data_IF_122279064472
#
_entry.id   IF_122279064472
#
_cell.length_a   1.000
_cell.length_b   1.000
_cell.length_c   1.000
_cell.angle_alpha   90.00
_cell.angle_beta   90.00
_cell.angle_gamma   90.00
#
_symmetry.space_group_name_H-M   'P 1'
#
loop_
_entity.id
_entity.type
_entity.pdbx_description
1 polymer ?
#
# COMPACT_ATOMS: atom_id res chain seq x y z
N UNK A 1 9.31 -12.40 5.36
CA UNK A 1 8.30 -11.34 6.24
C UNK A 1 8.33 -10.78 5.13
N UNK A 2 6.86 -9.87 6.12
CA UNK A 2 6.52 -9.00 5.16
C UNK A 2 6.33 -7.75 6.34
N UNK A 3 6.61 -6.34 6.87
CA UNK A 3 6.16 -5.47 7.47
C UNK A 3 4.98 -4.94 6.86
N UNK A 4 3.87 -4.43 7.47
CA UNK A 4 2.76 -3.20 6.76
C UNK A 4 3.34 -2.46 8.05
N UNK A 5 3.78 -0.95 7.84
CA UNK A 5 4.00 -0.12 8.54
C UNK A 5 3.32 1.69 8.38
N UNK A 6 2.71 2.06 8.99
CA UNK A 6 2.32 3.18 9.52
C UNK A 6 2.82 4.31 10.46
N UNK A 7 2.81 5.33 10.25
CA UNK A 7 3.13 6.59 11.44
C UNK A 7 2.73 7.80 10.82
N UNK A 8 2.60 8.83 12.09
CA UNK A 8 2.19 9.81 12.06
C UNK A 8 2.81 11.12 11.57
N UNK A 9 2.18 11.98 11.10
CA UNK A 9 3.10 13.10 10.36
C UNK A 9 4.13 13.65 11.31
N UNK A 10 4.09 13.89 12.59
CA UNK A 10 4.76 14.38 13.94
C UNK A 10 6.15 13.20 14.24
N UNK A 11 6.08 12.51 12.94
CA UNK A 11 7.19 11.61 13.17
C UNK A 11 8.38 11.67 12.42
N UNK A 12 9.48 11.61 12.26
CA UNK A 12 10.18 11.29 11.19
C UNK A 12 10.16 9.75 10.46
N UNK A 13 9.87 9.80 9.19
CA UNK A 13 9.58 8.72 9.05
C UNK A 13 10.63 7.61 8.53
N UNK A 14 12.15 8.17 8.24
CA UNK A 14 13.04 7.68 7.73
C UNK A 14 13.80 6.90 9.06
N UNK A 15 13.67 7.67 10.24
CA UNK A 15 13.69 7.23 11.50
C UNK A 15 13.44 5.97 12.16
N UNK A 16 11.71 5.75 11.51
CA UNK A 16 10.65 4.97 12.09
C UNK A 16 11.06 3.24 11.20
N UNK A 17 11.37 3.80 10.21
CA UNK A 17 11.74 2.65 8.85
C UNK A 17 13.14 2.18 9.64
N UNK A 18 14.06 3.12 9.80
CA UNK A 18 15.17 2.27 10.19
C UNK A 18 15.05 1.88 11.73
N UNK A 19 14.35 2.11 12.27
CA UNK A 19 13.87 1.04 13.81
C UNK A 19 13.22 0.09 13.87
N UNK A 20 12.23 0.04 12.27
CA UNK A 20 11.81 -1.64 12.30
C UNK A 20 13.14 -2.49 11.28
N UNK A 21 13.37 -1.70 10.70
CA UNK A 21 14.53 -2.20 10.11
C UNK A 21 15.34 -3.20 10.84
N UNK A 22 15.93 -2.31 11.78
CA UNK A 22 17.04 -2.26 12.94
C UNK A 22 16.54 -4.21 13.05
N UNK A 23 15.32 -4.47 13.58
CA UNK A 23 14.60 -5.53 14.35
C UNK A 23 14.32 -6.70 13.52
N UNK A 24 13.84 -6.14 12.07
CA UNK A 24 13.27 -6.83 11.28
C UNK A 24 14.46 -7.62 10.39
N UNK A 25 15.48 -6.80 10.20
CA UNK A 25 16.30 -7.36 8.99
C UNK A 25 16.22 -6.21 7.88
N UNK A 26 17.56 -6.00 7.12
CA UNK A 26 17.11 -4.91 5.85
C UNK A 26 16.48 -6.20 4.49
N UNK A 27 16.02 -6.88 4.60
CA UNK A 27 15.73 -8.13 3.69
C UNK A 27 14.52 -8.43 3.81
N UNK A 28 13.81 -7.77 5.20
CA UNK A 28 12.18 -7.61 5.51
C UNK A 28 11.89 -6.62 4.54
N UNK A 29 10.90 -6.48 3.67
CA UNK A 29 9.93 -5.39 3.29
C UNK A 29 9.22 -4.87 4.35
N UNK A 30 9.47 -3.64 3.98
CA UNK A 30 8.51 -2.80 4.87
C UNK A 30 7.72 -2.08 3.67
N UNK A 31 6.20 -1.91 3.81
CA UNK A 31 5.13 -1.30 2.82
C UNK A 31 4.64 -0.36 4.01
N UNK A 32 3.82 0.50 3.46
CA UNK A 32 3.20 1.78 3.89
C UNK A 32 3.11 3.02 3.95
N UNK A 33 2.93 3.78 4.86
CA UNK A 33 2.35 4.96 4.69
C UNK A 33 2.14 6.07 5.88
N UNK A 34 1.83 7.50 5.60
CA UNK A 34 1.34 8.08 6.55
C UNK A 34 -0.01 7.66 7.31
N UNK A 35 0.10 7.84 8.74
CA UNK A 35 -1.42 8.13 9.26
C UNK A 35 -1.63 8.77 10.09
N UNK A 36 -3.45 9.23 10.44
CA UNK A 36 -3.70 10.36 11.21
C UNK A 36 -4.02 9.76 12.57
N UNK A 37 -4.25 8.32 12.48
CA UNK A 37 -4.50 7.67 13.95
C UNK A 37 -4.06 6.47 13.76
N UNK A 38 -3.52 5.47 14.57
CA UNK A 38 -3.66 4.46 14.83
C UNK A 38 -4.39 3.01 15.77
N UNK A 39 -5.37 2.03 15.40
CA UNK A 39 -5.87 1.42 16.02
C UNK A 39 -5.78 -0.34 15.88
N UNK A 40 -5.26 -0.84 17.39
CA UNK A 40 -5.36 -2.26 17.34
C UNK A 40 -5.85 -2.89 18.46
N UNK A 41 -6.37 -4.17 18.41
CA UNK A 41 -7.39 -4.59 19.43
C UNK A 41 -7.46 -3.86 20.71
N UNK A 42 -5.85 -3.71 20.93
CA UNK A 42 -6.29 -2.97 22.78
C UNK A 42 -5.51 -1.56 22.39
N UNK A 43 -5.27 -0.52 21.64
CA UNK A 43 -5.16 0.55 21.63
C UNK A 43 -5.49 1.37 20.30
N UNK A 44 -5.97 3.06 20.88
CA UNK A 44 -6.75 3.90 19.70
C UNK A 44 -5.84 5.05 20.07
N UNK A 45 -4.90 5.22 19.21
CA UNK A 45 -4.11 7.04 19.58
C UNK A 45 -4.30 7.61 18.40
N UNK A 46 -5.08 8.98 18.43
CA UNK A 46 -4.74 10.08 17.55
C UNK A 46 -3.89 11.33 17.80
N UNK A 47 -3.59 10.73 19.13
CA UNK A 47 -2.39 11.80 19.60
C UNK A 47 -0.59 11.38 20.03
N UNK A 48 -0.28 11.84 20.56
CA UNK A 48 1.69 12.12 20.30
C UNK A 48 1.95 11.84 19.19
N UNK A 49 2.66 10.54 19.28
CA UNK A 49 3.25 9.75 17.99
C UNK A 49 2.53 8.72 17.74
N UNK A 50 1.26 8.58 17.26
CA UNK A 50 1.17 7.18 16.49
C UNK A 50 1.94 6.52 15.08
N UNK A 51 2.19 5.47 15.83
CA UNK A 51 3.14 4.48 14.71
C UNK A 51 2.97 3.36 15.24
N UNK A 52 2.63 2.35 14.14
CA UNK A 52 2.03 0.93 14.31
C UNK A 52 2.77 0.01 12.89
N UNK A 53 3.02 -1.56 13.29
CA UNK A 53 3.57 -2.24 12.38
C UNK A 53 2.85 -3.58 12.18
N UNK A 54 2.39 -4.38 11.37
CA UNK A 54 1.52 -5.27 11.53
C UNK A 54 3.12 -6.38 10.73
N UNK A 55 3.19 -7.15 11.50
CA UNK A 55 4.21 -7.82 11.14
C UNK A 55 3.88 -9.69 10.41
N UNK A 56 4.01 -9.95 9.45
CA UNK A 56 3.53 -10.74 8.54
C UNK A 56 4.53 -11.92 8.58
N UNK A 57 4.52 -13.11 9.35
CA UNK A 57 5.47 -14.59 8.79
C UNK A 57 5.03 -15.04 7.18
N UNK A 58 6.01 -15.30 6.44
CA UNK A 58 5.45 -15.55 5.35
C UNK A 58 5.86 -16.95 4.59
N UNK A 59 6.20 -18.20 5.26
CA UNK A 59 6.88 -18.80 5.50
C UNK A 59 6.28 -19.95 3.98
N UNK A 60 7.09 -20.39 3.36
CA UNK A 60 6.50 -20.66 1.82
C UNK A 60 6.14 -20.01 1.08
N UNK A 61 5.68 -18.70 1.38
CA UNK A 61 4.87 -17.92 0.26
C UNK A 61 6.13 -16.68 0.12
N UNK A 62 5.98 -16.10 -1.60
CA UNK A 62 6.88 -15.69 -2.19
C UNK A 62 6.10 -14.41 -2.04
N UNK A 63 6.92 -13.37 -1.64
CA UNK A 63 5.94 -12.18 -1.49
C UNK A 63 7.41 -11.22 -2.40
N UNK A 64 6.35 -10.44 -3.30
CA UNK A 64 6.41 -9.62 -3.99
C UNK A 64 5.80 -7.56 -3.79
N UNK A 65 6.83 -6.99 -3.90
CA UNK A 65 6.66 -5.59 -3.50
C UNK A 65 6.23 -4.78 -4.83
N UNK A 66 5.41 -4.39 -5.32
CA UNK A 66 5.90 -3.25 -6.43
C UNK A 66 5.11 -2.02 -5.96
N UNK A 67 5.37 -0.79 -6.58
CA UNK A 67 5.17 0.26 -5.79
C UNK A 67 4.97 1.43 -7.51
N UNK A 68 4.77 2.70 -7.65
CA UNK A 68 4.08 3.30 -8.32
C UNK A 68 4.04 4.90 -7.96
N UNK A 69 4.38 5.66 -8.64
CA UNK A 69 4.13 7.20 -8.50
C UNK A 69 2.91 7.37 -9.60
N UNK A 70 2.13 8.62 -9.21
CA UNK A 70 1.39 9.40 -10.01
C UNK A 70 0.04 8.90 -10.00
N UNK A 71 -0.56 8.10 -8.93
CA UNK A 71 -2.17 8.28 -9.03
C UNK A 71 -2.43 9.32 -9.05
N UNK A 72 -2.60 10.64 -8.63
CA UNK A 72 -3.42 12.14 -9.01
C UNK A 72 -3.32 12.24 -10.66
N UNK A 73 -2.81 11.69 -11.83
CA UNK A 73 -2.21 12.02 -12.56
C UNK A 73 -3.36 11.21 -13.71
N UNK A 74 -3.06 10.16 -13.81
CA UNK A 74 -4.00 9.24 -14.26
C UNK A 74 -4.40 7.59 -13.48
N UNK A 75 -5.25 6.99 -12.81
CA UNK A 75 -5.48 6.23 -11.45
C UNK A 75 -5.27 4.89 -12.60
N UNK A 76 -5.66 4.85 -13.92
CA UNK A 76 -5.51 3.81 -14.82
C UNK A 76 -4.80 3.31 -15.11
N UNK A 77 -4.05 4.38 -15.88
CA UNK A 77 -2.52 3.91 -16.11
C UNK A 77 -1.66 3.68 -14.87
N UNK A 78 -1.93 4.19 -14.03
CA UNK A 78 -0.75 3.59 -12.47
C UNK A 78 -1.27 2.52 -12.24
N UNK A 79 -2.77 1.87 -12.36
CA UNK A 79 -2.76 0.44 -11.77
C UNK A 79 -1.82 -0.71 -13.10
N UNK A 80 -2.65 0.18 -14.19
CA UNK A 80 -1.88 -0.80 -15.74
C UNK A 80 -0.11 -1.36 -15.52
N UNK A 81 0.51 -0.33 -14.59
CA UNK A 81 2.01 -0.26 -14.15
C UNK A 81 2.15 -0.84 -13.27
N UNK A 82 1.49 -1.07 -12.19
CA UNK A 82 1.46 -2.00 -11.23
C UNK A 82 1.53 -3.43 -11.37
N UNK A 83 0.48 -3.49 -12.26
CA UNK A 83 0.60 -5.15 -12.99
C UNK A 83 1.31 -5.40 -13.53
N UNK A 84 1.88 -4.42 -14.60
CA UNK A 84 3.22 -4.81 -15.12
C UNK A 84 4.47 -4.95 -14.56
N UNK A 85 4.24 -4.71 -12.94
CA UNK A 85 5.75 -5.30 -12.64
C UNK A 85 5.80 -6.25 -11.31
N UNK A 86 4.17 -6.93 -11.59
CA UNK A 86 3.87 -8.34 -10.96
C UNK A 86 4.44 -9.20 -11.56
N UNK A 87 4.77 -10.63 -11.23
CA UNK A 87 5.35 -11.79 -11.76
C UNK A 87 4.02 -12.22 -12.71
N UNK A 88 5.00 -12.93 -13.74
CA UNK A 88 3.58 -13.66 -14.74
C UNK A 88 2.83 -14.62 -14.37
N UNK A 89 2.97 -15.22 -12.75
CA UNK A 89 2.28 -16.13 -11.95
C UNK A 89 0.98 -16.16 -12.39
N UNK A 90 0.73 -17.91 -12.84
CA UNK A 90 -0.85 -18.05 -12.30
C UNK A 90 -1.75 -18.76 -11.41
N UNK A 91 -1.08 -18.76 -10.09
CA UNK A 91 -1.10 -19.38 -8.75
C UNK A 91 -2.04 -18.10 -7.77
N UNK A 92 -2.56 -19.18 -7.25
CA UNK A 92 -3.67 -18.78 -6.10
C UNK A 92 -2.46 -17.48 -5.38
N UNK A 93 -3.09 -16.84 -5.49
CA UNK A 93 -2.41 -15.47 -4.95
C UNK A 93 -3.20 -14.22 -4.04
N UNK A 94 -2.87 -13.53 -2.85
CA UNK A 94 -3.13 -13.02 -1.96
C UNK A 94 -2.45 -11.40 -2.93
N UNK A 95 -3.49 -10.02 -3.13
CA UNK A 95 -2.89 -9.26 -3.90
C UNK A 95 -3.12 -7.61 -2.37
N UNK A 96 -2.55 -7.08 -1.61
CA UNK A 96 -2.43 -5.94 -0.81
C UNK A 96 -2.43 -4.93 -1.46
N UNK A 97 -3.39 -4.10 -1.74
CA UNK A 97 -3.71 -3.13 -2.39
C UNK A 97 -3.27 -1.75 -1.49
N UNK A 98 -2.47 -1.00 -1.33
CA UNK A 98 -2.60 0.19 -0.59
C UNK A 98 -2.36 1.35 -1.23
N UNK A 99 -3.02 2.17 -1.49
CA UNK A 99 -3.12 4.05 -1.88
C UNK A 99 -3.17 4.63 -1.15
N UNK A 100 -2.87 5.85 -1.69
CA UNK A 100 -3.29 7.49 -0.96
C UNK A 100 -5.06 7.57 -1.22
N UNK A 101 -5.52 7.90 -0.91
CA UNK A 101 -7.03 7.78 -1.60
C UNK A 101 -7.34 9.58 -1.85
N UNK A 102 -6.12 10.18 -1.27
CA UNK A 102 -6.48 11.70 -1.21
C UNK A 102 -5.87 12.27 -2.46
N UNK A 103 -6.30 13.04 -3.36
CA UNK A 103 -5.67 13.40 -4.27
C UNK A 103 -5.30 14.69 -4.42
N UNK A 104 -6.26 15.71 -3.93
CA UNK A 104 -6.45 16.82 -3.35
C UNK A 104 -6.59 17.11 -2.05
N UNK A 105 -5.65 17.48 -1.24
CA UNK A 105 -6.15 17.75 0.36
C UNK A 105 -7.08 18.66 0.13
N UNK A 106 -8.01 18.94 1.24
CA UNK A 106 -8.84 20.05 1.92
C UNK A 106 -8.04 21.11 2.47
N UNK A 107 -8.79 22.65 1.60
CA UNK A 107 -8.14 24.13 1.86
C UNK A 107 -8.96 24.85 2.29
N UNK A 108 -8.83 25.36 3.08
CA UNK A 108 -10.11 26.28 3.31
C UNK A 108 -11.54 25.96 3.28
N UNK A 109 -11.90 26.44 2.49
CA UNK A 109 -13.90 25.64 2.17
C UNK A 109 -14.02 24.88 1.66
N UNK A 110 -12.53 24.43 0.86
CA UNK A 110 -12.67 23.02 -0.96
C UNK A 110 -12.40 21.96 0.14
N UNK A 111 -13.53 21.45 -0.11
CA UNK A 111 -13.42 19.37 0.75
C UNK A 111 -12.45 19.03 -0.10
N UNK A 112 -11.80 17.46 0.65
CA UNK A 112 -10.67 17.25 -0.12
C UNK A 112 -11.13 16.36 -1.30
N UNK A 113 -10.30 15.87 -2.63
CA UNK A 113 -10.78 14.93 -3.47
C UNK A 113 -10.06 14.11 -3.63
N UNK A 114 -10.83 13.16 -3.68
CA UNK A 114 -10.56 11.56 -3.40
C UNK A 114 -10.24 10.85 -4.85
N UNK A 115 -9.12 10.08 -4.76
CA UNK A 115 -9.20 9.26 -5.85
C UNK A 115 -9.53 7.48 -5.68
N UNK A 116 -10.85 7.54 -6.27
CA UNK A 116 -11.64 6.33 -6.71
C UNK A 116 -10.87 5.34 -7.20
N UNK A 117 -10.72 4.30 -6.85
CA UNK A 117 -10.40 2.72 -6.58
C UNK A 117 -10.51 2.52 -7.75
N UNK A 118 -11.89 2.54 -8.17
CA UNK A 118 -12.43 1.88 -9.13
C UNK A 118 -11.33 1.97 -10.57
N UNK A 119 -10.98 3.39 -11.21
CA UNK A 119 -10.69 3.19 -12.62
C UNK A 119 -8.61 2.53 -12.53
N UNK A 120 -8.38 2.57 -10.68
CA UNK A 120 -6.62 1.87 -10.38
C UNK A 120 -6.76 0.47 -10.75
N UNK A 121 -8.21 -0.05 -9.99
CA UNK A 121 -8.56 -1.41 -9.89
C UNK A 121 -8.53 -1.98 -11.51
N UNK A 122 -9.43 -1.53 -12.57
CA UNK A 122 -9.60 -1.22 -13.77
C UNK A 122 -8.24 -1.30 -14.76
N UNK A 123 -7.42 -0.62 -13.93
CA UNK A 123 -5.77 -0.56 -14.81
C UNK A 123 -5.41 -2.07 -14.50
N UNK A 124 -5.18 -2.51 -13.14
CA UNK A 124 -4.48 -3.36 -12.87
C UNK A 124 -5.06 -4.55 -13.52
N UNK A 125 -6.67 -5.13 -13.28
CA UNK A 125 -7.43 -5.84 -14.34
C UNK A 125 -6.75 -6.17 -15.54
N UNK A 126 -7.00 -5.08 -16.52
CA UNK A 126 -6.56 -4.69 -17.93
C UNK A 126 -5.44 -5.50 -18.09
N UNK A 127 -4.33 -5.06 -17.21
CA UNK A 127 -2.51 -6.13 -17.45
C UNK A 127 -2.87 -7.03 -17.27
N UNK A 128 -3.78 -7.63 -16.27
CA UNK A 128 -3.66 -9.11 -15.39
C UNK A 128 -4.52 -9.94 -16.45
N UNK A 129 -5.47 -9.89 -17.19
CA UNK A 129 -6.14 -10.48 -17.70
C UNK A 129 -6.14 -11.17 -18.93
N UNK A 130 -4.92 -11.47 -19.46
CA UNK A 130 -4.31 -11.89 -20.46
C UNK A 130 -4.80 -12.72 -20.29
N UNK A 131 -4.75 -13.69 -19.08
CA UNK A 131 -4.93 -15.11 -18.56
C UNK A 131 -6.14 -15.56 -18.14
N UNK A 132 -7.23 -14.98 -18.06
CA UNK A 132 -8.36 -15.41 -18.12
C UNK A 132 -9.13 -15.82 -18.88
N UNK A 133 -8.84 -17.39 -19.05
CA UNK A 133 -9.81 -18.14 -20.36
C UNK A 133 -11.53 -17.62 -19.96
N UNK A 134 -12.30 -16.90 -20.44
CA UNK A 134 -13.45 -16.94 -20.33
C UNK A 134 -13.78 -18.51 -21.11
N UNK A 135 -14.64 -19.04 -19.30
CA UNK A 135 -15.65 -20.46 -20.40
C UNK A 135 -17.11 -19.31 -19.95
N UNK A 136 -17.53 -18.83 -21.59
CA UNK A 136 -18.71 -18.83 -21.57
C UNK A 136 -19.44 -19.95 -22.08
#
# INVERSE_FOLDING_TARGET
GLAIAFCGGQLDPDAYLKGLQSHLGMDVPVIGGSAIGVITNEHLSYRGYPATAAVLELNGIQCVVVSQTGLNGNERQTGRKLAEGLPDHTSDGLLFILYDSLKIPAGGDIPPVLNASAPLIEGIEGALRPYVISYL
#
